data_IF_777031251055
#
_entry.id   IF_777031251055
#
_cell.length_a   1.000
_cell.length_b   1.000
_cell.length_c   1.000
_cell.angle_alpha   90.00
_cell.angle_beta   90.00
_cell.angle_gamma   90.00
#
_symmetry.space_group_name_H-M   'P 1'
#
loop_
_entity.id
_entity.type
_entity.pdbx_description
1 polymer ?
#
# COMPACT_ATOMS: atom_id res chain seq x y z
N UNK A 1 -4.25 -3.41 -0.32
CA UNK A 1 -4.30 -2.25 0.99
C UNK A 1 -3.29 -3.44 1.86
N UNK A 2 -2.68 -3.05 2.79
CA UNK A 2 -1.86 -3.93 3.86
C UNK A 2 -2.02 -3.13 5.38
N UNK A 3 -2.28 -3.85 6.29
CA UNK A 3 -2.10 -3.20 7.49
C UNK A 3 -0.95 -4.13 8.29
N UNK A 4 -0.38 -3.93 9.91
CA UNK A 4 -0.16 -3.97 10.75
C UNK A 4 -0.70 -4.72 12.15
N UNK A 5 0.21 -4.96 12.80
CA UNK A 5 -0.62 -5.68 13.96
C UNK A 5 -1.80 -4.91 14.72
N UNK A 6 -1.53 -3.58 14.69
CA UNK A 6 -3.14 -2.55 14.93
C UNK A 6 -4.03 -2.70 14.12
N UNK A 7 -3.99 -3.29 12.66
CA UNK A 7 -5.12 -3.26 11.91
C UNK A 7 -5.36 -2.14 11.44
N UNK A 8 -5.42 -0.94 11.92
CA UNK A 8 -5.65 0.32 11.47
C UNK A 8 -5.29 0.65 10.07
N UNK A 9 -6.23 1.00 8.96
CA UNK A 9 -5.71 1.11 7.87
C UNK A 9 -4.78 2.72 7.73
N UNK A 10 -5.00 2.93 9.00
CA UNK A 10 -4.29 4.83 8.75
C UNK A 10 -2.96 4.55 9.58
N UNK A 11 -2.40 3.10 9.87
CA UNK A 11 -1.17 3.24 10.03
C UNK A 11 -0.34 1.78 8.80
N UNK A 12 -1.34 1.78 8.02
CA UNK A 12 -0.75 0.74 6.79
C UNK A 12 -0.38 1.22 5.88
N UNK A 13 -0.67 0.28 4.34
CA UNK A 13 -0.35 1.40 3.01
C UNK A 13 -0.92 0.48 2.03
N UNK A 14 -0.20 0.50 1.09
CA UNK A 14 -0.77 -0.06 -0.23
C UNK A 14 0.47 -0.95 -0.72
N UNK A 15 0.03 -2.19 -1.16
CA UNK A 15 1.55 -2.59 -2.16
C UNK A 15 0.91 -2.40 -4.03
N UNK A 16 2.69 -1.94 -3.77
CA UNK A 16 1.97 -2.17 -5.61
C UNK A 16 3.15 -3.12 -6.07
N UNK A 17 2.17 -4.11 -6.95
CA UNK A 17 3.25 -4.81 -8.21
C UNK A 17 3.52 -4.15 -9.19
N UNK A 18 5.16 -4.19 -8.75
CA UNK A 18 5.83 -3.73 -10.17
C UNK A 18 7.18 -4.00 -9.88
N UNK A 19 8.00 -4.32 -11.15
CA UNK A 19 9.65 -4.36 -11.27
C UNK A 19 10.56 -3.24 -10.99
N UNK A 20 9.71 -2.37 -10.84
CA UNK A 20 10.40 -0.38 -10.73
C UNK A 20 10.54 0.01 -9.74
N UNK A 21 11.25 -1.07 -8.81
CA UNK A 21 11.87 -0.80 -7.37
C UNK A 21 12.06 0.47 -7.16
N UNK A 22 11.76 0.77 -5.87
CA UNK A 22 11.93 2.10 -4.80
C UNK A 22 12.69 1.52 -3.62
N UNK A 23 14.14 2.54 -3.38
CA UNK A 23 14.51 1.95 -2.04
C UNK A 23 13.35 1.94 -1.10
N UNK A 24 14.09 1.46 0.20
CA UNK A 24 13.13 1.42 1.47
C UNK A 24 13.61 2.75 2.20
N UNK A 25 12.03 3.58 2.27
CA UNK A 25 12.23 4.83 3.02
C UNK A 25 12.26 6.26 1.67
N UNK A 26 12.02 5.79 0.49
CA UNK A 26 11.96 6.52 -0.65
C UNK A 26 10.39 7.08 -0.37
N UNK A 27 10.44 8.43 -0.40
CA UNK A 27 9.11 9.16 -0.09
C UNK A 27 8.37 9.10 -1.85
N UNK A 28 7.06 9.06 -1.81
CA UNK A 28 6.55 8.48 -3.03
C UNK A 28 4.75 9.75 -2.86
N UNK A 29 4.61 9.84 -3.55
CA UNK A 29 3.23 10.39 -3.84
C UNK A 29 2.84 9.54 -4.79
N UNK A 30 1.66 9.04 -4.51
CA UNK A 30 0.34 7.98 -5.16
C UNK A 30 -1.36 8.28 -5.20
N UNK A 31 -0.81 8.46 -6.62
CA UNK A 31 -2.85 8.54 -6.93
C UNK A 31 -3.26 6.89 -6.73
N UNK A 32 -4.09 6.75 -6.38
CA UNK A 32 -4.80 5.62 -6.15
C UNK A 32 -6.26 5.74 -6.57
N UNK A 33 -6.75 4.95 -7.45
CA UNK A 33 -7.81 4.58 -8.43
C UNK A 33 -8.46 3.23 -7.60
N UNK A 34 -9.62 3.21 -7.45
CA UNK A 34 -10.55 2.41 -6.83
C UNK A 34 -11.55 2.13 -7.79
N UNK A 35 -12.48 0.72 -7.67
CA UNK A 35 -13.80 0.64 -8.97
C UNK A 35 -14.98 1.72 -8.67
N UNK A 36 -15.20 1.91 -9.98
CA UNK A 36 -16.18 2.98 -9.48
C UNK A 36 -15.36 5.06 -10.08
N UNK A 37 -14.42 4.17 -10.56
CA UNK A 37 -13.40 5.51 -11.15
C UNK A 37 -13.14 6.79 -9.84
N UNK A 38 -13.20 6.20 -8.60
CA UNK A 38 -13.29 6.61 -7.42
C UNK A 38 -11.26 7.05 -7.57
N UNK A 39 -10.50 8.19 -6.88
CA UNK A 39 -9.09 8.42 -7.07
C UNK A 39 -9.05 9.14 -5.82
N UNK A 40 -7.83 9.10 -4.82
CA UNK A 40 -7.38 9.85 -4.14
C UNK A 40 -5.73 10.03 -4.03
N UNK A 41 -5.33 11.19 -3.97
CA UNK A 41 -3.99 11.38 -3.54
C UNK A 41 -2.88 11.10 -2.56
N UNK A 42 -2.23 9.88 -2.18
CA UNK A 42 -1.46 9.79 -0.82
C UNK A 42 -0.05 9.86 -0.50
N UNK A 43 0.49 10.72 0.53
CA UNK A 43 1.95 10.41 0.52
C UNK A 43 2.32 9.39 1.12
N UNK A 44 3.29 9.14 1.19
CA UNK A 44 3.73 7.90 1.60
C UNK A 44 4.97 7.40 1.61
N UNK A 45 5.64 6.01 2.50
CA UNK A 45 7.26 6.14 2.20
C UNK A 45 7.17 4.69 2.05
N UNK A 46 8.22 3.81 1.08
CA UNK A 46 8.52 2.21 1.16
C UNK A 46 8.75 2.10 2.12
N UNK A 47 7.64 0.68 2.71
CA UNK A 47 8.25 0.06 3.95
C UNK A 47 8.95 -0.92 3.97
N UNK A 48 8.62 -1.56 2.80
CA UNK A 48 9.09 -2.95 2.57
C UNK A 48 9.09 -3.27 1.04
N UNK A 49 9.97 -4.33 0.68
CA UNK A 49 10.47 -4.41 -1.03
C UNK A 49 10.22 -6.04 -1.41
N UNK A 50 9.81 -6.11 -2.26
CA UNK A 50 9.70 -7.40 -2.58
C UNK A 50 10.60 -7.69 -3.70
N UNK A 51 12.12 -8.23 -3.78
CA UNK A 51 13.00 -8.34 -4.80
C UNK A 51 12.70 -9.01 -6.09
N UNK A 52 12.31 -8.15 -7.12
CA UNK A 52 12.51 -8.30 -8.55
C UNK A 52 13.04 -9.93 -9.23
N UNK A 53 14.36 -9.85 -8.54
CA UNK A 53 15.29 -11.15 -8.90
C UNK A 53 14.97 -12.19 -7.98
N UNK A 54 14.96 -12.03 -6.97
CA UNK A 54 14.34 -13.43 -6.01
C UNK A 54 13.36 -14.26 -6.42
N UNK A 55 13.99 -14.89 -7.64
CA UNK A 55 13.66 -15.94 -8.49
C UNK A 55 12.99 -17.38 -7.76
N UNK A 56 13.16 -17.51 -6.88
CA UNK A 56 12.69 -18.51 -5.27
C UNK A 56 11.57 -18.06 -4.66
N UNK A 57 10.78 -16.80 -5.34
CA UNK A 57 9.61 -16.34 -4.19
C UNK A 57 8.54 -16.47 -4.91
N UNK A 58 7.96 -17.54 -4.85
CA UNK A 58 6.41 -17.10 -5.07
C UNK A 58 5.41 -15.92 -5.08
N UNK A 59 5.80 -14.97 -4.49
CA UNK A 59 5.01 -13.70 -4.91
C UNK A 59 5.28 -12.61 -5.47
N UNK A 60 4.67 -11.78 -6.24
CA UNK A 60 4.95 -10.77 -7.21
C UNK A 60 5.70 -10.00 -6.60
N UNK A 61 6.76 -9.42 -7.40
CA UNK A 61 7.87 -8.28 -7.02
C UNK A 61 6.75 -6.68 -7.24
N UNK A 62 7.50 -6.16 -6.04
CA UNK A 62 6.80 -5.04 -5.43
C UNK A 62 7.76 -4.40 -4.46
N UNK A 63 6.79 -3.23 -4.17
CA UNK A 63 7.13 -2.52 -2.57
C UNK A 63 5.62 -2.26 -2.06
N UNK A 64 5.77 -1.90 -0.37
CA UNK A 64 4.60 -1.77 0.16
C UNK A 64 4.65 -0.32 0.65
N UNK A 65 3.94 0.42 0.38
CA UNK A 65 4.06 2.16 0.33
C UNK A 65 3.02 2.44 1.78
N UNK A 66 3.88 2.60 2.75
CA UNK A 66 3.33 3.15 4.18
C UNK A 66 2.53 4.68 4.09
N UNK A 67 1.33 4.95 4.57
CA UNK A 67 0.71 6.33 4.27
C UNK A 67 1.40 6.94 5.51
N UNK A 68 1.71 8.66 4.72
CA UNK A 68 2.30 9.56 5.97
C UNK A 68 0.95 10.29 6.28
N UNK A 69 0.04 9.87 6.93
CA UNK A 69 -1.30 10.00 7.04
C UNK A 69 -2.39 10.30 5.82
N UNK A 70 -3.31 10.27 6.27
CA UNK A 70 -4.80 10.13 5.19
C UNK A 70 -5.75 10.87 5.60
N UNK A 71 -6.06 11.59 4.85
CA UNK A 71 -7.45 12.57 4.49
C UNK A 71 -8.39 11.77 5.28
N UNK A 72 -9.65 12.37 5.50
CA UNK A 72 -10.67 12.16 5.94
C UNK A 72 -11.28 11.32 4.92
N UNK A 73 -11.17 11.98 3.96
CA UNK A 73 -11.81 11.59 2.54
C UNK A 73 -11.06 10.52 2.10
N UNK A 74 -9.85 10.37 1.72
CA UNK A 74 -8.78 9.53 1.42
C UNK A 74 -9.28 8.08 2.49
N UNK A 75 -9.22 8.54 3.76
CA UNK A 75 -9.56 7.01 5.18
C UNK A 75 -11.35 6.56 4.50
N UNK A 76 -11.96 7.52 4.45
CA UNK A 76 -13.47 7.15 3.93
C UNK A 76 -13.38 5.99 2.81
N UNK A 77 -12.80 6.39 1.91
CA UNK A 77 -12.67 5.58 0.80
C UNK A 77 -12.42 4.71 0.54
N UNK A 78 -10.74 4.60 1.21
CA UNK A 78 -10.41 3.10 1.23
C UNK A 78 -10.61 2.45 2.44
N UNK A 79 -11.40 2.59 3.37
CA UNK A 79 -11.91 1.44 4.81
C UNK A 79 -13.41 1.25 3.41
N UNK A 80 -14.32 1.96 2.32
CA UNK A 80 -15.19 1.34 1.97
C UNK A 80 -14.86 0.44 1.54
N UNK A 81 -13.50 0.39 0.47
CA UNK A 81 -13.22 -0.54 -0.34
C UNK A 81 -12.63 -1.80 0.57
N UNK A 82 -11.84 -1.91 1.75
CA UNK A 82 -11.31 -3.05 2.29
C UNK A 82 -12.00 -3.52 3.49
N UNK A 83 -13.45 -2.89 3.24
CA UNK A 83 -14.75 -3.86 4.07
C UNK A 83 -14.90 -4.80 2.94
N UNK A 84 -15.11 -4.99 1.48
CA UNK A 84 -15.14 -5.65 0.18
C UNK A 84 -14.11 -6.20 0.20
N UNK A 85 -12.97 -6.41 0.12
CA UNK A 85 -11.92 -6.94 -0.20
C UNK A 85 -10.62 -6.54 0.91
N UNK A 86 -10.67 -8.00 2.17
CA UNK A 86 -9.98 -7.15 3.21
C UNK A 86 -8.39 -7.41 2.92
N UNK A 87 -7.77 -6.37 3.60
CA UNK A 87 -6.58 -5.93 3.60
C UNK A 87 -5.45 -6.83 3.94
N UNK A 88 -4.14 -7.51 2.91
CA UNK A 88 -3.21 -8.21 3.87
C UNK A 88 -2.80 -7.71 4.79
N UNK A 89 -1.98 -8.78 5.84
CA UNK A 89 -1.50 -8.56 6.87
C UNK A 89 0.42 -8.17 6.75
N UNK A 90 0.80 -7.25 6.89
CA UNK A 90 2.59 -7.15 6.77
C UNK A 90 2.92 -6.59 8.21
N UNK A 91 3.86 -7.25 8.82
CA UNK A 91 4.42 -6.82 10.17
C UNK A 91 5.89 -6.82 9.99
N UNK A 92 6.04 -6.67 8.96
CA UNK A 92 7.89 -6.44 9.02
C UNK A 92 8.48 -4.75 8.49
#
# INVERSE_FOLDING_TARGET
FYVGFSGEISQGGVFVSTYNILPKGSAVRMLITLPGNLSTEVNGHVRFVRDPMDMASDSEPGMGIGFDGLTAEARDLILRFIRKRPPMFYDE
#
